data_IF_837689186544
#
_entry.id   IF_837689186544
#
_cell.length_a   1.000
_cell.length_b   1.000
_cell.length_c   1.000
_cell.angle_alpha   90.00
_cell.angle_beta   90.00
_cell.angle_gamma   90.00
#
_symmetry.space_group_name_H-M   'P 1'
#
loop_
_entity.id
_entity.type
_entity.pdbx_description
1 polymer ?
#
# COMPACT_ATOMS: atom_id res chain seq x y z
N UNK A 1 1.86 -20.97 13.78
CA UNK A 1 1.99 -22.44 13.98
C UNK A 1 2.60 -22.67 15.32
N UNK A 2 1.88 -23.31 16.18
CA UNK A 2 2.23 -23.96 17.67
C UNK A 2 2.25 -25.16 17.60
N UNK A 3 2.65 -26.07 17.47
CA UNK A 3 2.21 -28.01 17.51
C UNK A 3 0.82 -27.54 16.54
N UNK A 4 1.29 -27.34 15.23
CA UNK A 4 -0.03 -27.67 14.24
C UNK A 4 -1.10 -26.77 14.66
N UNK A 5 -1.30 -25.68 15.62
CA UNK A 5 -2.65 -25.12 15.76
C UNK A 5 -1.93 -23.47 15.43
N UNK A 6 -2.39 -22.88 14.59
CA UNK A 6 -2.96 -21.77 14.03
C UNK A 6 -2.59 -20.48 15.44
N UNK A 7 -2.18 -19.80 15.42
CA UNK A 7 -1.69 -18.62 16.65
C UNK A 7 -2.61 -17.60 15.69
N UNK A 8 -4.01 -17.13 16.56
CA UNK A 8 -4.75 -16.13 15.67
C UNK A 8 -3.99 -15.01 16.60
N UNK A 9 -3.40 -14.82 17.20
CA UNK A 9 -2.88 -13.22 18.10
C UNK A 9 -1.70 -13.71 18.96
N UNK A 10 -0.80 -13.27 18.78
CA UNK A 10 0.49 -13.54 19.16
C UNK A 10 0.65 -12.73 20.48
N UNK A 11 0.97 -13.29 21.10
CA UNK A 11 1.52 -12.61 22.46
C UNK A 11 0.43 -12.06 23.96
N UNK A 12 -0.70 -12.57 22.89
CA UNK A 12 -2.19 -12.58 24.18
C UNK A 12 -2.82 -13.94 24.59
N UNK A 13 -2.82 -13.71 26.06
CA UNK A 13 -3.80 -14.74 26.59
C UNK A 13 -5.17 -15.77 25.89
N UNK A 14 -4.96 -16.72 25.99
CA UNK A 14 -6.10 -17.84 24.79
C UNK A 14 -5.46 -17.97 23.92
N UNK A 15 -4.99 -17.13 23.10
CA UNK A 15 -4.65 -17.21 21.55
C UNK A 15 -3.37 -18.00 21.15
N UNK A 16 -2.30 -17.25 22.33
CA UNK A 16 -0.85 -17.15 21.81
C UNK A 16 -0.78 -18.53 23.21
N UNK A 17 -0.38 -20.04 22.37
CA UNK A 17 0.59 -20.84 23.43
C UNK A 17 1.39 -20.72 24.33
N UNK A 18 1.85 -19.89 24.09
CA UNK A 18 3.31 -19.51 24.89
C UNK A 18 2.92 -18.18 26.24
N UNK A 19 1.76 -17.44 26.06
CA UNK A 19 1.38 -16.38 27.03
C UNK A 19 0.50 -17.67 28.04
N UNK A 20 0.93 -17.37 29.39
CA UNK A 20 0.06 -18.33 30.44
C UNK A 20 -1.23 -17.31 31.29
N UNK A 21 -2.48 -18.59 31.49
CA UNK A 21 -3.08 -17.77 31.75
C UNK A 21 -2.95 -16.79 33.25
N UNK A 22 -3.87 -15.29 33.05
CA UNK A 22 -3.45 -14.41 33.97
C UNK A 22 -2.52 -13.42 33.33
N UNK A 23 -1.73 -13.48 32.37
CA UNK A 23 -0.47 -12.75 31.81
C UNK A 23 -1.55 -11.45 30.81
N UNK A 24 -2.26 -11.90 29.81
CA UNK A 24 -3.10 -10.83 29.62
C UNK A 24 -2.02 -10.74 28.35
N UNK A 25 -0.95 -10.18 28.66
CA UNK A 25 -0.19 -10.07 27.19
C UNK A 25 1.39 -10.48 27.77
N UNK A 26 1.92 -10.92 27.11
CA UNK A 26 3.43 -11.41 27.18
C UNK A 26 3.96 -11.29 25.77
N UNK A 27 5.01 -10.33 25.69
CA UNK A 27 6.33 -10.33 24.58
C UNK A 27 7.72 -11.17 24.87
N UNK A 28 7.16 -12.19 24.81
CA UNK A 28 8.49 -13.64 25.59
C UNK A 28 9.32 -13.62 24.42
N UNK A 29 9.90 -12.78 23.70
CA UNK A 29 10.93 -12.41 22.48
C UNK A 29 11.92 -11.39 23.53
N UNK A 30 11.13 -10.74 24.43
CA UNK A 30 11.96 -10.02 25.15
C UNK A 30 12.15 -10.40 26.62
N UNK A 31 13.48 -10.60 27.17
CA UNK A 31 13.74 -10.72 28.65
C UNK A 31 12.71 -10.51 29.56
N UNK A 32 12.32 -9.10 29.29
CA UNK A 32 11.13 -8.42 30.63
C UNK A 32 9.86 -8.68 30.07
N UNK A 33 9.99 -9.73 28.82
CA UNK A 33 8.19 -9.76 28.52
C UNK A 33 6.94 -9.06 28.00
N UNK A 34 7.95 -7.73 28.00
CA UNK A 34 6.97 -6.44 27.46
C UNK A 34 7.66 -5.81 26.11
N UNK A 35 6.44 -5.16 25.54
CA UNK A 35 6.61 -4.24 24.44
C UNK A 35 7.41 -2.83 24.63
N UNK A 36 8.54 -3.07 23.88
CA UNK A 36 8.91 -1.86 23.86
C UNK A 36 8.57 -0.38 23.14
N UNK A 37 8.20 0.54 23.89
CA UNK A 37 7.50 1.71 23.24
C UNK A 37 8.57 3.09 23.31
N UNK A 38 8.90 3.37 21.47
CA UNK A 38 9.98 4.66 21.51
C UNK A 38 9.58 5.42 20.94
N UNK A 39 9.79 6.75 21.58
CA UNK A 39 9.93 7.84 21.15
C UNK A 39 10.89 8.24 20.33
N UNK A 40 10.20 8.04 18.85
CA UNK A 40 10.89 8.51 17.63
C UNK A 40 10.71 9.88 17.19
N UNK A 41 12.11 10.71 16.49
CA UNK A 41 11.26 12.06 15.97
C UNK A 41 10.72 11.58 14.91
N UNK A 42 9.70 12.99 14.15
CA UNK A 42 9.53 12.73 12.57
C UNK A 42 10.71 12.72 11.91
N UNK A 43 10.45 12.18 10.81
CA UNK A 43 11.56 12.34 9.78
C UNK A 43 11.16 12.19 8.50
N UNK A 44 11.52 13.28 7.48
CA UNK A 44 10.46 13.75 6.13
C UNK A 44 10.92 12.32 5.23
N UNK A 45 10.45 12.67 4.08
CA UNK A 45 10.42 11.83 2.52
C UNK A 45 11.42 12.37 2.85
N UNK A 46 12.34 11.20 1.54
CA UNK A 46 13.37 11.39 1.26
C UNK A 46 13.64 12.33 -0.25
N UNK A 47 12.40 12.37 -0.61
CA UNK A 47 11.93 13.20 -1.89
C UNK A 47 10.47 13.89 -1.58
N UNK A 48 10.31 14.85 -1.88
CA UNK A 48 9.32 15.48 -1.69
C UNK A 48 8.93 16.37 -2.75
N UNK A 49 7.72 16.51 -3.25
CA UNK A 49 7.66 17.50 -4.25
C UNK A 49 8.44 19.33 -4.37
N UNK A 50 8.70 20.05 -5.89
CA UNK A 50 9.26 21.11 -5.63
C UNK A 50 8.29 21.60 -6.83
N UNK A 51 9.23 22.68 -7.20
CA UNK A 51 8.48 23.50 -8.22
C UNK A 51 9.00 22.89 -9.66
N UNK A 52 9.47 21.80 -9.68
CA UNK A 52 9.71 20.66 -10.80
C UNK A 52 8.89 19.87 -10.74
N UNK A 53 8.80 18.98 -9.99
CA UNK A 53 7.85 17.53 -9.53
C UNK A 53 7.00 18.00 -8.60
N UNK A 54 5.95 18.74 -9.02
CA UNK A 54 5.02 19.17 -7.91
C UNK A 54 3.96 18.40 -7.56
N UNK A 55 3.82 17.04 -7.84
CA UNK A 55 3.19 16.13 -7.36
C UNK A 55 3.47 14.91 -6.67
N UNK A 56 2.95 14.41 -5.39
CA UNK A 56 3.09 12.86 -4.67
C UNK A 56 2.64 11.81 -5.62
N UNK A 57 3.43 11.07 -6.05
CA UNK A 57 3.21 9.73 -6.53
C UNK A 57 3.32 8.81 -5.36
N UNK A 58 2.23 7.86 -5.26
CA UNK A 58 1.57 6.83 -4.85
C UNK A 58 1.51 5.54 -5.56
N UNK A 59 2.51 4.57 -5.36
CA UNK A 59 2.07 3.43 -6.05
C UNK A 59 0.91 2.24 -5.73
N UNK A 60 0.16 1.55 -5.87
CA UNK A 60 -0.52 0.73 -4.98
C UNK A 60 -0.57 -0.82 -5.98
N UNK A 61 -1.87 -1.76 -5.09
CA UNK A 61 -2.58 -2.78 -6.14
C UNK A 61 -3.94 -2.07 -6.14
N UNK A 62 -4.75 -3.06 -7.14
CA UNK A 62 -5.71 -3.26 -7.28
C UNK A 62 -6.74 -4.48 -7.08
N UNK A 63 -7.86 -4.85 -6.50
CA UNK A 63 -7.93 -5.80 -6.08
C UNK A 63 -7.89 -7.03 -6.82
N UNK A 64 -7.92 -6.68 -8.16
CA UNK A 64 -8.44 -7.50 -9.21
C UNK A 64 -6.54 -8.47 -9.64
N UNK A 65 -5.63 -7.59 -9.16
CA UNK A 65 -4.04 -7.82 -9.71
C UNK A 65 -3.14 -8.20 -8.61
N UNK A 66 -2.49 -9.04 -8.90
CA UNK A 66 -1.38 -9.57 -7.69
C UNK A 66 0.20 -9.18 -8.24
N UNK A 67 0.41 -8.10 -7.46
CA UNK A 67 2.03 -7.82 -8.07
C UNK A 67 1.73 -7.33 -9.50
N UNK A 68 2.60 -7.86 -10.30
CA UNK A 68 2.93 -7.66 -12.10
C UNK A 68 1.94 -7.93 -12.63
N UNK A 69 1.00 -8.98 -12.09
CA UNK A 69 -0.44 -9.36 -12.46
C UNK A 69 0.15 -10.83 -13.38
N UNK A 70 1.09 -11.57 -13.66
CA UNK A 70 1.52 -12.44 -14.10
C UNK A 70 0.82 -13.86 -14.56
N UNK A 71 0.02 -13.93 -13.01
CA UNK A 71 -0.52 -14.59 -12.78
C UNK A 71 -2.56 -14.38 -13.34
N UNK A 72 -2.66 -13.11 -13.00
CA UNK A 72 -4.07 -12.54 -12.67
C UNK A 72 -4.52 -11.88 -13.84
N UNK A 73 -3.26 -11.19 -14.47
CA UNK A 73 -3.82 -10.77 -15.43
C UNK A 73 -3.95 -11.81 -17.35
N UNK A 74 -3.64 -12.95 -16.92
CA UNK A 74 -3.93 -14.35 -17.17
C UNK A 74 -5.41 -15.08 -17.58
N UNK A 75 -6.13 -14.52 -16.21
CA UNK A 75 -7.59 -14.76 -15.96
C UNK A 75 -8.63 -13.72 -16.63
N UNK A 76 -9.41 -14.31 -17.64
CA UNK A 76 -10.17 -13.57 -18.61
C UNK A 76 -11.07 -12.67 -17.85
N UNK A 77 -11.66 -13.08 -16.81
CA UNK A 77 -12.83 -12.31 -16.08
C UNK A 77 -11.44 -10.93 -15.20
N UNK A 78 -10.50 -11.51 -14.82
CA UNK A 78 -9.94 -10.26 -13.35
C UNK A 78 -9.26 -9.45 -14.37
N UNK A 79 -8.71 -10.07 -15.75
CA UNK A 79 -8.33 -8.85 -16.52
C UNK A 79 -9.30 -8.04 -17.40
N UNK A 80 -10.47 -8.37 -17.38
CA UNK A 80 -11.31 -7.96 -18.25
C UNK A 80 -12.26 -6.92 -16.96
N UNK A 81 -11.65 -7.28 -15.46
CA UNK A 81 -12.23 -6.01 -14.49
C UNK A 81 -11.43 -5.18 -14.55
N UNK A 82 -9.96 -5.27 -14.92
CA UNK A 82 -9.49 -4.04 -14.70
C UNK A 82 -8.05 -3.86 -15.77
N UNK A 83 -8.43 -4.06 -16.77
CA UNK A 83 -7.52 -4.28 -18.18
C UNK A 83 -5.67 -3.26 -18.08
N UNK A 84 -5.95 -2.11 -17.71
CA UNK A 84 -4.60 -1.72 -17.25
C UNK A 84 -4.30 -0.73 -16.53
N UNK A 85 -3.13 -0.11 -15.90
CA UNK A 85 -2.89 0.61 -14.82
C UNK A 85 -3.93 1.99 -15.52
N UNK A 86 -3.67 2.83 -15.03
CA UNK A 86 -4.51 4.21 -14.86
C UNK A 86 -3.79 4.95 -13.97
N UNK A 87 -4.17 5.89 -13.84
CA UNK A 87 -3.19 7.28 -13.07
C UNK A 87 -4.71 8.15 -12.68
N UNK A 88 -5.06 7.67 -11.13
CA UNK A 88 -5.61 8.18 -10.44
C UNK A 88 -5.63 9.23 -9.79
N UNK A 89 -6.11 10.36 -10.38
CA UNK A 89 -5.79 12.27 -10.09
C UNK A 89 -7.19 12.67 -9.59
N UNK A 90 -7.05 13.72 -8.69
CA UNK A 90 -8.21 14.51 -8.43
C UNK A 90 -8.48 14.95 -9.25
N UNK A 91 -9.91 15.59 -9.61
CA UNK A 91 -10.80 16.45 -10.09
C UNK A 91 -9.72 18.17 -10.81
N UNK A 92 -9.81 18.42 -9.70
CA UNK A 92 -8.85 19.83 -9.63
C UNK A 92 -7.52 19.57 -10.62
N UNK A 93 -6.62 18.73 -9.79
CA UNK A 93 -5.42 18.60 -10.40
C UNK A 93 -5.41 18.25 -11.63
N UNK A 94 -6.08 17.59 -12.02
CA UNK A 94 -6.14 17.22 -13.63
C UNK A 94 -6.73 18.41 -14.50
N UNK A 95 -7.88 18.83 -13.72
CA UNK A 95 -8.13 20.51 -14.65
C UNK A 95 -7.45 21.45 -14.35
N UNK A 96 -6.64 21.82 -13.51
CA UNK A 96 -5.29 22.85 -14.03
C UNK A 96 -4.28 22.57 -14.72
N UNK A 97 -4.37 21.21 -14.97
CA UNK A 97 -3.15 20.55 -15.55
C UNK A 97 -3.96 20.21 -17.26
N UNK A 98 -5.09 20.44 -17.55
CA UNK A 98 -6.10 20.71 -18.79
C UNK A 98 -6.56 19.50 -19.24
N UNK A 99 -6.40 18.22 -18.28
CA UNK A 99 -6.23 16.35 -18.17
C UNK A 99 -7.53 16.60 -18.19
N UNK A 100 -8.38 15.08 -19.13
CA UNK A 100 -9.83 14.41 -18.56
C UNK A 100 -9.60 13.02 -18.81
N UNK A 101 -10.57 12.41 -18.28
CA UNK A 101 -10.78 11.30 -17.97
C UNK A 101 -10.23 10.36 -19.66
N UNK A 102 -9.66 9.12 -19.39
CA UNK A 102 -9.28 9.22 -20.62
C UNK A 102 -8.35 9.41 -21.53
N UNK A 103 -7.51 10.52 -21.17
CA UNK A 103 -6.21 11.53 -21.69
C UNK A 103 -5.02 10.48 -21.20
N UNK A 104 -3.96 9.90 -22.36
CA UNK A 104 -2.97 9.23 -22.29
C UNK A 104 -1.84 10.33 -21.96
N UNK A 105 -1.48 10.05 -20.83
CA UNK A 105 -0.21 11.14 -19.83
C UNK A 105 1.34 10.21 -19.28
N UNK A 106 1.88 11.38 -19.54
CA UNK A 106 3.44 10.70 -19.35
C UNK A 106 3.58 11.09 -17.63
N UNK A 107 3.63 10.16 -16.99
CA UNK A 107 4.00 10.42 -15.65
C UNK A 107 5.62 10.62 -15.51
N UNK A 108 6.01 11.51 -14.97
CA UNK A 108 7.99 11.91 -15.16
C UNK A 108 8.28 12.21 -13.64
N UNK A 109 9.08 11.50 -13.43
CA UNK A 109 10.29 11.91 -12.41
C UNK A 109 11.79 12.06 -12.52
N UNK A 110 12.34 12.59 -11.48
CA UNK A 110 14.08 12.70 -11.81
C UNK A 110 14.80 11.58 -12.47
N UNK A 111 14.03 9.99 -12.20
CA UNK A 111 14.50 8.54 -12.12
C UNK A 111 14.26 8.05 -13.53
N UNK A 112 13.18 8.94 -14.21
CA UNK A 112 12.45 7.94 -16.19
C UNK A 112 11.43 8.38 -15.40
N UNK A 113 10.31 7.83 -16.63
CA UNK A 113 8.70 7.95 -17.40
C UNK A 113 8.30 6.66 -17.41
N UNK A 114 6.76 6.80 -17.58
CA UNK A 114 5.82 5.52 -17.65
C UNK A 114 4.73 6.58 -18.64
N UNK A 115 4.04 6.00 -19.08
CA UNK A 115 3.09 6.27 -20.25
C UNK A 115 1.49 5.37 -19.50
N UNK A 116 0.19 5.92 -18.65
CA UNK A 116 -0.47 5.70 -18.02
C UNK A 116 -1.71 6.58 -19.09
N UNK A 117 -3.22 6.17 -18.44
CA UNK A 117 -4.20 6.51 -19.15
C UNK A 117 -5.23 7.43 -17.58
N UNK A 118 -5.69 8.65 -17.63
CA UNK A 118 -6.00 9.01 -16.41
C UNK A 118 -7.88 8.80 -16.42
N UNK A 119 -7.62 8.41 -15.11
CA UNK A 119 -9.10 8.07 -13.91
C UNK A 119 -9.03 9.55 -13.48
N UNK A 120 -10.37 9.88 -13.27
CA UNK A 120 -10.56 10.77 -12.67
C UNK A 120 -11.90 10.09 -11.70
N UNK A 121 -12.66 10.70 -10.72
CA UNK A 121 -13.49 10.19 -9.93
C UNK A 121 -14.83 11.04 -10.55
N UNK A 122 -15.24 10.58 -10.59
CA UNK A 122 -16.89 11.39 -11.33
C UNK A 122 -17.31 12.44 -10.09
N UNK A 123 -16.74 13.61 -10.31
CA UNK A 123 -17.99 14.83 -9.91
C UNK A 123 -19.36 14.49 -9.61
#
# INVERSE_FOLDING_TARGET
>A
MVNDKETQWRYSEGNDPYVKAGEGYKFYGKPDGKAVIFALPFEPAAEAPDEEYDLWLSTGRVLEHWHTGSMTRRVPELHRAFPEAVLFIHPLDAKARDLRRGDKVKVVSRRGEVISIVENARS
#
